data_IF_684211594570
#
_entry.id   IF_684211594570
#
_cell.length_a   1.000
_cell.length_b   1.000
_cell.length_c   1.000
_cell.angle_alpha   90.00
_cell.angle_beta   90.00
_cell.angle_gamma   90.00
#
_symmetry.space_group_name_H-M   'P 1'
#
loop_
_entity.id
_entity.type
_entity.pdbx_description
1 polymer ?
#
# COMPACT_ATOMS: atom_id res chain seq x y z
N UNK A 1 11.37 32.48 -31.66
CA UNK A 1 11.16 31.73 -31.63
C UNK A 1 10.95 30.45 -31.23
N UNK A 2 10.95 30.37 -30.50
CA UNK A 2 10.79 30.36 -30.39
C UNK A 2 10.30 28.99 -29.92
N UNK A 3 10.19 28.46 -29.79
CA UNK A 3 9.77 27.81 -29.49
C UNK A 3 10.07 27.38 -28.33
N UNK A 4 9.90 26.79 -27.73
CA UNK A 4 10.20 26.46 -26.65
C UNK A 4 9.50 26.62 -26.06
N UNK A 5 9.16 26.94 -25.70
CA UNK A 5 7.73 26.11 -25.39
C UNK A 5 7.90 25.31 -24.64
N UNK A 6 7.48 24.58 -25.76
CA UNK A 6 6.38 23.86 -25.78
C UNK A 6 6.71 23.17 -24.39
N UNK A 7 7.84 22.22 -24.89
CA UNK A 7 8.24 21.66 -23.94
C UNK A 7 7.68 21.36 -22.29
N UNK A 8 7.44 22.49 -22.05
CA UNK A 8 6.70 21.93 -20.70
C UNK A 8 5.65 21.73 -20.26
N UNK A 9 5.15 21.84 -21.62
CA UNK A 9 4.13 21.09 -20.91
C UNK A 9 3.74 20.40 -21.19
N UNK A 10 4.83 19.39 -21.00
CA UNK A 10 3.81 17.77 -20.63
C UNK A 10 4.28 17.52 -19.41
N UNK A 11 5.42 18.01 -18.83
CA UNK A 11 5.34 18.09 -17.74
C UNK A 11 4.09 17.47 -17.24
N UNK A 12 3.28 18.62 -16.95
CA UNK A 12 2.14 18.15 -16.28
C UNK A 12 1.28 17.10 -15.89
N UNK A 13 1.37 16.18 -17.24
CA UNK A 13 0.59 15.90 -17.81
C UNK A 13 1.06 14.28 -17.16
N UNK A 14 2.18 13.96 -17.41
CA UNK A 14 2.92 12.71 -16.62
C UNK A 14 2.48 12.42 -15.41
N UNK A 15 1.54 13.38 -14.55
CA UNK A 15 1.83 12.77 -13.12
C UNK A 15 0.33 12.33 -13.09
N UNK A 16 -0.48 12.73 -13.47
CA UNK A 16 -1.86 12.02 -13.25
C UNK A 16 -1.63 10.79 -13.18
N UNK A 17 -1.42 9.45 -13.73
CA UNK A 17 -1.60 8.15 -13.46
C UNK A 17 -0.76 7.46 -12.36
N UNK A 18 0.22 8.87 -12.15
CA UNK A 18 0.67 8.13 -10.56
C UNK A 18 0.02 8.05 -9.43
N UNK A 19 -0.84 8.64 -9.06
CA UNK A 19 -1.81 8.86 -8.01
C UNK A 19 -2.78 7.52 -8.08
N UNK A 20 -2.83 6.85 -9.39
CA UNK A 20 -3.92 5.68 -8.81
C UNK A 20 -3.34 4.49 -8.35
N UNK A 21 -3.78 4.07 -7.54
CA UNK A 21 -3.45 2.55 -6.95
C UNK A 21 -4.30 1.55 -7.21
N UNK A 22 -3.93 0.60 -7.40
CA UNK A 22 -5.01 -0.45 -7.80
C UNK A 22 -5.52 -1.43 -6.24
N UNK A 23 -6.37 -2.09 -6.55
CA UNK A 23 -6.86 -2.57 -5.19
C UNK A 23 -5.66 -3.45 -4.69
N UNK A 24 -5.09 -4.07 -5.57
CA UNK A 24 -3.56 -5.06 -5.17
C UNK A 24 -2.29 -4.51 -4.59
N UNK A 25 -2.15 -3.30 -5.15
CA UNK A 25 -1.35 -2.48 -4.75
C UNK A 25 -1.51 -2.14 -2.86
N UNK A 26 -2.85 -1.41 -3.14
CA UNK A 26 -2.80 -1.31 -1.57
C UNK A 26 -2.88 -2.14 -0.51
N UNK A 27 -3.69 -3.54 -1.31
CA UNK A 27 -3.62 -4.74 -0.27
C UNK A 27 -2.08 -4.78 0.08
N UNK A 28 -1.33 -4.96 -0.90
CA UNK A 28 -0.18 -5.46 -0.74
C UNK A 28 0.37 -4.69 -0.13
N UNK A 29 0.90 -3.19 -0.07
CA UNK A 29 1.32 -2.25 0.69
C UNK A 29 0.55 -2.34 2.61
N UNK A 30 -0.19 -2.64 2.73
CA UNK A 30 -1.01 -2.78 3.75
C UNK A 30 -0.78 -4.03 4.71
N UNK A 31 -0.36 -4.80 3.79
CA UNK A 31 -0.26 -6.64 4.26
C UNK A 31 1.47 -6.16 4.45
N UNK A 32 2.22 -5.75 3.93
CA UNK A 32 3.49 -5.30 3.97
C UNK A 32 3.94 -4.83 5.31
N UNK A 33 3.22 -4.16 5.97
CA UNK A 33 3.11 -3.33 7.02
C UNK A 33 3.25 -3.92 7.77
N UNK A 34 2.23 -5.25 8.11
CA UNK A 34 1.89 -5.67 8.81
C UNK A 34 3.37 -7.03 8.95
N UNK A 35 3.21 -7.98 7.82
CA UNK A 35 4.34 -8.06 7.67
C UNK A 35 5.91 -7.86 7.95
N UNK A 36 6.51 -6.71 8.11
CA UNK A 36 7.40 -6.26 8.90
C UNK A 36 7.51 -6.08 10.43
N UNK A 37 6.29 -5.99 10.74
CA UNK A 37 5.75 -6.23 12.24
C UNK A 37 5.92 -7.24 12.91
N UNK A 38 5.53 -8.21 12.03
CA UNK A 38 5.62 -9.81 12.56
C UNK A 38 4.30 -10.50 12.45
N UNK A 39 3.82 -9.80 12.18
CA UNK A 39 2.16 -10.92 11.64
C UNK A 39 2.31 -11.99 11.00
N UNK A 40 1.79 -13.18 11.24
CA UNK A 40 1.55 -14.38 11.20
C UNK A 40 0.51 -14.40 10.08
N UNK A 41 0.31 -14.63 8.56
CA UNK A 41 -0.86 -14.32 7.82
C UNK A 41 -1.19 -15.96 7.74
N UNK A 42 -2.63 -15.39 7.37
CA UNK A 42 -4.04 -16.45 7.82
C UNK A 42 -4.53 -16.98 6.48
N UNK A 43 -4.20 -15.99 5.41
CA UNK A 43 -4.75 -16.28 4.24
C UNK A 43 -3.63 -17.12 3.17
N UNK A 44 -4.10 -18.21 2.43
CA UNK A 44 -3.27 -18.46 1.41
C UNK A 44 -2.48 -17.29 1.11
N UNK A 45 -3.32 -16.03 -0.14
CA UNK A 45 -3.12 -15.09 -0.34
C UNK A 45 -1.78 -14.22 0.06
N UNK A 46 -1.81 -14.10 1.44
CA UNK A 46 -1.36 -13.94 2.42
C UNK A 46 0.26 -14.73 2.38
N UNK A 47 -0.06 -15.62 3.04
CA UNK A 47 1.11 -16.73 2.98
C UNK A 47 2.08 -17.06 1.83
N UNK A 48 1.45 -16.79 0.31
CA UNK A 48 2.16 -17.06 -0.97
C UNK A 48 2.63 -15.37 -1.15
N UNK A 49 2.51 -14.45 -0.44
CA UNK A 49 2.99 -13.18 -1.24
C UNK A 49 4.08 -13.11 0.10
N UNK A 50 3.54 -13.45 1.34
CA UNK A 50 4.87 -12.79 2.35
C UNK A 50 5.81 -13.95 3.32
N UNK A 51 4.73 -15.01 3.52
CA UNK A 51 5.72 -16.04 4.34
C UNK A 51 5.34 -15.80 5.99
N UNK A 52 5.56 -16.60 6.56
CA UNK A 52 5.41 -16.71 8.05
C UNK A 52 6.70 -16.66 8.69
N UNK A 53 7.83 -16.61 7.86
CA UNK A 53 9.31 -17.12 8.30
C UNK A 53 9.27 -15.85 9.45
N UNK A 54 9.78 -16.13 10.47
CA UNK A 54 9.63 -15.46 11.92
C UNK A 54 8.90 -14.84 12.42
N UNK A 55 7.25 -14.66 12.02
CA UNK A 55 6.46 -14.10 12.67
C UNK A 55 6.47 -14.38 13.72
N UNK A 56 5.95 -13.58 14.39
CA UNK A 56 5.54 -13.78 15.99
C UNK A 56 3.97 -13.23 16.59
N UNK A 57 3.14 -12.72 15.76
CA UNK A 57 2.02 -12.34 16.35
C UNK A 57 0.94 -12.92 15.42
N UNK A 58 0.01 -13.85 15.89
CA UNK A 58 -1.21 -14.51 15.20
C UNK A 58 -1.91 -13.51 15.05
N UNK A 59 -2.57 -12.83 16.11
CA UNK A 59 -4.02 -11.69 16.29
C UNK A 59 -3.28 -11.16 15.58
N UNK A 60 -4.12 -9.60 14.40
CA UNK A 60 -3.79 -8.73 14.02
C UNK A 60 -3.61 -7.66 14.89
N UNK A 61 -4.61 -7.93 16.15
CA UNK A 61 -4.98 -6.61 16.86
C UNK A 61 -3.44 -6.49 17.53
N UNK A 62 -2.78 -7.50 17.83
CA UNK A 62 -1.87 -7.60 19.19
C UNK A 62 0.01 -7.21 18.00
N UNK A 63 -0.20 -6.70 16.95
CA UNK A 63 0.77 -6.73 16.20
C UNK A 63 1.59 -5.20 16.32
N UNK A 64 2.40 -4.87 16.75
CA UNK A 64 3.11 -3.44 17.16
C UNK A 64 3.56 -2.41 16.09
N UNK A 65 2.01 -1.94 15.54
CA UNK A 65 2.84 -0.75 14.71
C UNK A 65 2.92 0.59 15.20
N UNK A 66 4.13 1.34 14.78
CA UNK A 66 4.64 2.53 14.87
C UNK A 66 3.39 3.70 14.69
N UNK A 67 3.28 4.58 15.25
CA UNK A 67 2.09 5.59 15.03
C UNK A 67 2.01 5.66 13.28
N UNK A 68 3.00 5.66 13.01
CA UNK A 68 3.41 6.12 11.12
C UNK A 68 2.70 5.33 10.79
N UNK A 69 3.13 4.09 11.41
CA UNK A 69 2.14 2.94 10.00
C UNK A 69 1.19 2.46 9.95
N UNK A 70 0.34 3.31 11.45
CA UNK A 70 -0.71 2.86 12.20
C UNK A 70 -1.44 4.07 11.40
N UNK A 71 -1.31 5.05 11.14
CA UNK A 71 -1.64 6.15 10.30
C UNK A 71 -1.81 5.32 8.83
N UNK A 72 -0.87 5.15 8.36
CA UNK A 72 -0.73 4.56 7.17
C UNK A 72 -1.35 3.58 6.50
N UNK A 73 -1.67 2.93 7.29
CA UNK A 73 -2.85 1.64 7.25
C UNK A 73 -4.08 2.10 6.94
N UNK A 74 -4.70 2.72 7.96
CA UNK A 74 -5.75 4.00 8.25
C UNK A 74 -6.11 4.71 6.99
N UNK A 75 -5.33 5.28 6.55
CA UNK A 75 -4.83 5.71 5.26
C UNK A 75 -5.16 4.57 4.33
N UNK A 76 -4.66 3.50 3.80
CA UNK A 76 -4.80 2.75 2.93
C UNK A 76 -6.40 2.05 2.89
N UNK A 77 -6.81 1.80 4.17
CA UNK A 77 -8.36 1.35 5.02
C UNK A 77 -9.37 2.10 4.44
N UNK A 78 -9.20 3.42 4.07
CA UNK A 78 -9.82 4.17 3.42
C UNK A 78 -9.79 4.33 2.07
N UNK A 79 -8.46 4.30 1.25
CA UNK A 79 -8.35 4.62 0.11
C UNK A 79 -9.47 2.80 -0.84
N UNK A 80 -9.07 1.88 -0.03
CA UNK A 80 -9.33 0.40 -0.38
C UNK A 80 -11.23 0.52 -0.21
N UNK A 81 -11.78 1.00 0.72
CA UNK A 81 -12.80 1.78 0.96
C UNK A 81 -13.88 2.00 0.09
N UNK A 82 -13.01 2.87 -0.27
CA UNK A 82 -13.59 4.30 -1.30
C UNK A 82 -13.35 3.65 -2.64
N UNK A 83 -12.75 2.51 -3.04
CA UNK A 83 -12.52 1.98 -4.21
C UNK A 83 -12.89 1.24 -4.63
N UNK A 84 -14.11 0.29 -3.87
CA UNK A 84 -14.54 -0.73 -3.46
C UNK A 84 -13.75 -1.96 -3.35
N UNK A 85 -13.16 -2.15 -2.87
CA UNK A 85 -11.79 -2.86 -2.37
C UNK A 85 -12.03 -3.97 -1.99
N UNK A 86 -12.32 -5.65 -2.44
CA UNK A 86 -12.27 -6.50 -1.05
C UNK A 86 -11.60 -7.04 -0.07
#
# INVERSE_FOLDING_TARGET
MKKFILASLFVGASVLPAFAQSCGELWYERNAIYKDAGYCFKTSRGIRAFGNSGCQYDNMNDVPLSANSRARVAEIVRMERDYGCR
#
